data_IF_160762028552
#
_entry.id   IF_160762028552
#
_cell.length_a   1.000
_cell.length_b   1.000
_cell.length_c   1.000
_cell.angle_alpha   90.00
_cell.angle_beta   90.00
_cell.angle_gamma   90.00
#
_symmetry.space_group_name_H-M   'P 1'
#
loop_
_entity.id
_entity.type
_entity.pdbx_description
1 polymer ?
#
# COMPACT_ATOMS: atom_id res chain seq x y z
N UNK A 1 -3.64 7.53 -28.04
CA UNK A 1 -3.73 7.92 -26.45
C UNK A 1 -4.23 6.83 -25.55
N UNK A 2 -3.53 6.80 -24.43
CA UNK A 2 -3.61 5.38 -23.74
C UNK A 2 -4.67 5.42 -22.88
N UNK A 3 -5.55 4.33 -23.02
CA UNK A 3 -7.08 4.47 -22.45
C UNK A 3 -6.71 4.50 -20.82
N UNK A 4 -5.60 3.68 -20.24
CA UNK A 4 -5.16 3.18 -18.65
C UNK A 4 -5.25 4.52 -18.36
N UNK A 5 -4.60 5.72 -19.12
CA UNK A 5 -3.96 6.83 -18.50
C UNK A 5 -4.96 8.05 -18.20
N UNK A 6 -6.51 7.71 -18.68
CA UNK A 6 -7.28 8.42 -18.81
C UNK A 6 -8.28 7.75 -17.90
N UNK A 7 -8.49 6.33 -17.48
CA UNK A 7 -9.26 5.57 -16.40
C UNK A 7 -9.34 5.86 -14.99
N UNK A 8 -8.30 6.50 -14.68
CA UNK A 8 -7.82 6.92 -13.34
C UNK A 8 -7.49 8.17 -13.20
N UNK A 9 -7.89 9.24 -13.84
CA UNK A 9 -7.71 10.60 -13.76
C UNK A 9 -8.17 11.15 -12.45
N UNK A 10 -8.92 11.08 -12.09
CA UNK A 10 -9.71 11.40 -10.63
C UNK A 10 -9.05 10.59 -9.20
N UNK A 11 -8.60 9.73 -9.75
CA UNK A 11 -7.61 9.22 -8.72
C UNK A 11 -6.04 9.79 -8.55
N UNK A 12 -5.49 10.27 -9.76
CA UNK A 12 -4.48 10.43 -9.91
C UNK A 12 -4.35 12.34 -9.49
N UNK A 13 -5.38 13.17 -9.48
CA UNK A 13 -5.60 14.54 -9.16
C UNK A 13 -5.87 14.04 -7.19
N UNK A 14 -6.92 12.78 -6.72
CA UNK A 14 -6.76 12.87 -5.63
C UNK A 14 -6.07 12.98 -4.76
N UNK A 15 -4.85 11.90 -5.62
CA UNK A 15 -3.45 11.41 -4.83
C UNK A 15 -2.60 12.37 -4.80
N UNK A 16 -2.35 13.56 -5.67
CA UNK A 16 -1.61 14.61 -5.84
C UNK A 16 -2.17 15.83 -4.99
N UNK A 17 -3.13 15.90 -4.79
CA UNK A 17 -3.63 16.92 -3.93
C UNK A 17 -3.55 16.65 -2.15
N UNK A 18 -3.89 15.21 -1.94
CA UNK A 18 -2.96 15.02 -0.68
C UNK A 18 -2.05 15.06 -0.55
N UNK A 19 -0.87 14.68 -1.63
CA UNK A 19 0.49 14.83 -1.58
C UNK A 19 1.12 16.21 -1.53
N UNK A 20 0.12 17.30 -2.03
CA UNK A 20 0.58 18.42 -2.07
C UNK A 20 0.52 18.81 -0.32
N UNK A 21 0.00 17.98 0.55
CA UNK A 21 -0.22 18.55 1.90
C UNK A 21 1.33 18.35 2.70
N UNK A 22 2.08 17.09 1.93
CA UNK A 22 3.64 17.03 2.49
C UNK A 22 4.59 17.28 1.78
N UNK A 23 4.95 18.06 2.02
CA UNK A 23 6.07 19.20 1.08
C UNK A 23 7.63 18.52 1.60
N UNK A 24 8.44 18.56 0.90
CA UNK A 24 9.59 18.06 0.88
C UNK A 24 10.61 18.08 2.09
N UNK A 25 9.92 19.43 2.92
CA UNK A 25 10.44 19.68 4.36
C UNK A 25 9.84 18.63 5.14
N UNK A 26 8.84 18.53 5.20
CA UNK A 26 8.19 17.37 5.85
C UNK A 26 9.16 15.96 5.63
N UNK A 27 9.52 15.65 4.40
CA UNK A 27 10.15 14.48 4.30
C UNK A 27 11.68 14.89 5.19
N UNK A 28 12.39 16.15 4.52
CA UNK A 28 13.42 15.94 5.15
C UNK A 28 13.77 16.14 6.26
N UNK A 29 12.46 16.20 7.17
CA UNK A 29 12.71 15.79 8.46
C UNK A 29 12.62 14.32 9.09
N UNK A 30 11.83 13.82 8.42
CA UNK A 30 11.44 12.36 8.84
C UNK A 30 12.94 11.62 8.22
N UNK A 31 13.68 11.81 7.67
CA UNK A 31 14.81 11.40 6.86
C UNK A 31 15.99 11.64 8.32
N UNK A 32 15.99 12.90 8.40
CA UNK A 32 17.23 13.20 9.75
C UNK A 32 16.36 12.94 11.18
N UNK A 33 15.24 12.49 11.39
CA UNK A 33 14.65 11.79 12.65
C UNK A 33 14.50 10.23 12.67
N UNK A 34 14.79 9.81 11.28
CA UNK A 34 14.71 8.10 11.14
C UNK A 34 13.63 7.71 11.42
N UNK A 35 12.54 8.49 11.11
CA UNK A 35 11.32 8.43 12.05
C UNK A 35 10.09 8.00 10.90
N UNK A 36 9.02 7.27 11.06
CA UNK A 36 8.13 6.78 10.26
C UNK A 36 6.95 8.20 10.33
N UNK A 37 6.38 7.91 8.42
CA UNK A 37 5.43 9.22 8.15
C UNK A 37 3.98 8.66 8.78
N UNK A 38 3.76 8.47 9.42
CA UNK A 38 2.99 7.89 10.18
C UNK A 38 1.67 8.97 9.69
N UNK A 39 1.66 10.57 9.87
CA UNK A 39 0.53 11.31 9.41
C UNK A 39 0.48 11.29 7.77
N UNK A 40 1.29 10.86 6.90
CA UNK A 40 1.20 10.47 5.82
C UNK A 40 0.40 9.23 5.28
N UNK A 41 0.77 8.48 6.10
CA UNK A 41 -0.04 6.84 5.99
C UNK A 41 -1.28 6.97 6.64
N UNK A 42 -1.18 7.55 7.68
CA UNK A 42 -2.90 8.01 8.23
C UNK A 42 -3.39 8.67 6.58
N UNK A 43 -3.45 9.74 6.55
CA UNK A 43 -3.95 10.55 5.28
C UNK A 43 -4.49 9.41 4.02
N UNK A 44 -3.76 8.87 3.73
CA UNK A 44 -3.88 7.84 2.97
C UNK A 44 -4.65 6.56 3.70
N UNK A 45 -4.48 6.56 4.39
CA UNK A 45 -5.66 5.47 5.27
C UNK A 45 -7.02 5.79 5.20
N UNK A 46 -6.88 7.68 5.37
CA UNK A 46 -8.70 7.79 5.43
C UNK A 46 -9.22 8.19 4.63
N UNK A 47 -8.42 8.66 3.17
CA UNK A 47 -8.81 8.58 2.22
C UNK A 47 -8.63 7.38 0.94
N UNK A 48 -8.94 6.33 1.60
CA UNK A 48 -9.32 5.23 0.90
C UNK A 48 -8.29 4.51 -0.04
N UNK A 49 -6.69 5.17 -0.35
CA UNK A 49 -5.98 4.59 -0.84
C UNK A 49 -5.24 3.50 -0.51
N UNK A 50 -4.92 3.35 0.78
CA UNK A 50 -4.41 1.99 1.13
C UNK A 50 -5.46 0.72 1.44
N UNK A 51 -6.83 1.14 0.99
CA UNK A 51 -7.98 -0.10 0.69
C UNK A 51 -8.49 -0.63 -0.38
N UNK A 52 -7.47 0.29 -1.16
CA UNK A 52 -8.49 0.76 -3.03
C UNK A 52 -8.35 -1.61 -3.55
N UNK A 53 -7.73 -2.32 -3.13
CA UNK A 53 -7.72 -3.29 -3.76
C UNK A 53 -8.70 -4.25 -2.88
N UNK A 54 -8.78 -3.91 -1.97
CA UNK A 54 -9.31 -4.40 -0.95
C UNK A 54 -11.21 -4.38 -1.11
N UNK A 55 -11.81 -5.82 -1.39
CA UNK A 55 -13.12 -5.73 -1.42
C UNK A 55 -13.79 -4.97 -0.89
N UNK A 56 -15.64 -4.70 -1.19
CA UNK A 56 -16.56 -3.94 -0.38
C UNK A 56 -16.64 -4.23 1.06
N UNK A 57 -16.88 -5.71 0.51
CA UNK A 57 -17.11 -6.63 1.60
C UNK A 57 -16.41 -6.57 2.84
N UNK A 58 -15.06 -6.29 2.87
CA UNK A 58 -14.42 -6.00 4.00
C UNK A 58 -13.70 -4.71 3.98
N UNK A 59 -14.61 -3.68 3.48
CA UNK A 59 -14.31 -2.27 4.09
C UNK A 59 -13.58 -1.43 2.93
N UNK A 60 -13.10 -2.02 2.06
CA UNK A 60 -12.40 -1.79 1.05
C UNK A 60 -13.17 -0.64 -0.33
N UNK A 61 -12.19 -0.72 -1.43
CA UNK A 61 -13.14 0.21 -2.73
C UNK A 61 -12.96 -0.56 -3.91
N UNK A 62 -12.70 -2.13 -3.58
CA UNK A 62 -12.34 -2.94 -4.57
C UNK A 62 -11.89 -3.09 -6.55
N UNK A 63 -11.01 -2.03 -5.79
CA UNK A 63 -10.60 -1.23 -7.51
C UNK A 63 -9.64 -2.68 -7.67
N UNK A 64 -9.59 -2.13 -9.28
CA UNK A 64 -8.65 -2.92 -10.04
C UNK A 64 -7.51 -2.94 -9.40
N UNK A 65 -6.09 -3.35 -9.64
CA UNK A 65 -4.41 -3.27 -9.62
C UNK A 65 -4.14 -2.07 -10.73
N UNK A 66 -4.34 -1.94 -11.62
CA UNK A 66 -4.19 -0.39 -12.31
C UNK A 66 -4.30 0.62 -11.33
N UNK A 67 -5.74 0.49 -10.44
CA UNK A 67 -5.71 1.90 -9.75
C UNK A 67 -4.69 1.90 -8.42
N UNK A 68 -4.33 0.91 -8.04
CA UNK A 68 -3.23 1.14 -7.03
C UNK A 68 -1.96 1.05 -7.74
N UNK A 69 -1.65 0.77 -8.69
CA UNK A 69 -0.80 1.15 -9.74
C UNK A 69 -0.55 2.25 -9.90
N UNK A 70 -1.31 2.98 -10.24
CA UNK A 70 -1.34 4.78 -10.48
C UNK A 70 -1.40 5.59 -9.06
N UNK A 71 -2.01 5.20 -7.65
CA UNK A 71 -2.05 5.36 -6.39
C UNK A 71 -0.37 5.43 -6.47
N UNK A 72 0.39 4.45 -6.79
CA UNK A 72 1.68 4.47 -6.51
C UNK A 72 2.78 5.42 -6.99
N UNK A 73 2.60 4.83 -8.48
CA UNK A 73 3.45 6.05 -9.23
C UNK A 73 2.72 7.36 -8.84
N UNK A 74 1.37 8.05 -8.70
CA UNK A 74 1.39 9.06 -8.40
C UNK A 74 2.23 9.99 -7.10
N UNK A 75 2.15 9.13 -5.25
CA UNK A 75 3.23 9.39 -4.73
C UNK A 75 4.10 9.57 -5.02
N UNK A 76 4.95 9.16 -6.00
CA UNK A 76 6.25 8.54 -6.26
C UNK A 76 6.25 9.82 -7.24
N UNK A 77 5.55 10.34 -8.26
CA UNK A 77 5.62 11.53 -8.90
C UNK A 77 5.62 12.79 -8.32
N UNK A 78 4.94 12.86 -6.89
CA UNK A 78 5.00 13.88 -5.79
C UNK A 78 6.14 14.10 -4.97
N UNK A 79 7.01 13.13 -5.40
CA UNK A 79 8.46 13.41 -4.64
C UNK A 79 7.88 12.70 -3.15
N UNK A 80 7.01 12.36 -2.64
CA UNK A 80 6.58 11.75 -1.63
C UNK A 80 7.37 10.12 -1.30
N UNK A 81 7.65 9.63 -0.21
CA UNK A 81 7.51 8.21 0.12
C UNK A 81 6.84 7.45 0.04
N UNK A 82 6.56 6.67 -0.84
CA UNK A 82 5.61 5.45 -1.12
C UNK A 82 6.17 4.30 -0.56
N UNK A 83 6.86 4.05 0.17
CA UNK A 83 7.60 2.66 0.60
C UNK A 83 6.55 1.70 1.77
N UNK A 84 5.90 2.59 2.80
CA UNK A 84 5.15 2.16 3.54
C UNK A 84 3.31 1.49 2.80
N UNK A 85 3.31 2.41 1.69
CA UNK A 85 2.17 1.98 0.82
C UNK A 85 2.42 0.94 -0.10
N UNK A 86 3.12 1.07 -0.77
CA UNK A 86 3.48 -0.35 -1.56
C UNK A 86 4.06 -1.52 -0.74
N UNK A 87 4.43 -1.40 0.29
CA UNK A 87 4.32 -2.67 1.59
C UNK A 87 3.19 -2.96 2.32
N UNK A 88 1.89 -2.26 2.22
CA UNK A 88 1.10 -2.52 2.56
C UNK A 88 -0.08 -3.98 1.33
N UNK A 89 0.05 -2.87 0.27
CA UNK A 89 -0.57 -2.94 -0.91
C UNK A 89 0.26 -4.80 -1.75
N UNK A 90 1.19 -5.40 -1.19
CA UNK A 90 1.66 -6.76 -1.41
C UNK A 90 1.42 -7.54 -0.61
N UNK A 91 1.04 -7.24 0.91
CA UNK A 91 1.16 -7.94 1.89
C UNK A 91 -0.60 -8.11 2.14
N UNK A 92 -0.82 -7.03 2.20
CA UNK A 92 -2.40 -7.47 1.41
C UNK A 92 -3.34 -8.10 0.42
N UNK A 93 -2.37 -7.77 -0.49
CA UNK A 93 -2.61 -8.73 -1.73
C UNK A 93 -2.26 -10.02 -1.92
N UNK A 94 -1.65 -10.66 -0.99
CA UNK A 94 -1.63 -11.60 -0.19
C UNK A 94 -2.38 -12.79 0.43
N UNK A 95 -2.84 -11.55 1.00
CA UNK A 95 -3.70 -12.37 2.53
C UNK A 95 -5.42 -12.44 1.34
N UNK A 96 -5.60 -11.67 0.02
CA UNK A 96 -6.16 -11.40 -0.92
C UNK A 96 -6.52 -12.49 -1.33
N UNK A 97 -5.30 -12.90 -1.96
CA UNK A 97 -4.97 -13.97 -3.44
C UNK A 97 -5.31 -15.45 -2.13
N UNK A 98 -4.12 -15.60 -1.00
CA UNK A 98 -4.11 -16.48 -0.61
C UNK A 98 -4.56 -17.38 0.98
N UNK A 99 -5.13 -16.32 1.53
CA UNK A 99 -5.53 -16.14 2.62
C UNK A 99 -7.56 -17.10 2.88
N UNK A 100 -7.46 -17.68 3.58
CA UNK A 100 -8.69 -18.37 3.27
C UNK A 100 -10.02 -17.77 4.07
N UNK A 101 -11.15 -17.77 4.00
CA UNK A 101 -12.24 -17.13 4.35
C UNK A 101 -12.33 -16.33 5.82
N UNK A 102 -11.34 -17.15 6.93
CA UNK A 102 -11.47 -16.65 8.11
C UNK A 102 -10.18 -15.54 8.47
N UNK A 103 -8.85 -15.68 7.39
CA UNK A 103 -8.05 -15.37 7.21
C UNK A 103 -8.35 -13.51 7.40
N UNK A 104 -9.22 -13.93 5.86
CA UNK A 104 -9.48 -12.34 5.24
C UNK A 104 -10.95 -11.55 5.78
N UNK A 105 -11.66 -12.30 7.16
CA UNK A 105 -12.60 -11.84 7.55
C UNK A 105 -11.80 -11.18 8.42
N UNK A 106 -11.19 -11.90 9.37
CA UNK A 106 -10.33 -11.14 10.49
C UNK A 106 -9.22 -10.10 9.97
N UNK A 107 -8.44 -9.76 8.91
CA UNK A 107 -7.34 -8.93 8.66
C UNK A 107 -7.88 -8.09 7.88
N UNK A 108 -8.46 -8.06 6.51
CA UNK A 108 -8.83 -7.00 5.47
C UNK A 108 -9.46 -6.14 6.30
N UNK A 109 -10.50 -6.25 7.16
CA UNK A 109 -11.15 -4.89 7.71
C UNK A 109 -10.69 -4.49 8.65
N UNK A 110 -9.31 -4.70 9.33
CA UNK A 110 -8.19 -4.36 10.15
C UNK A 110 -7.79 -3.47 9.49
N UNK A 111 -7.21 -4.03 7.50
CA UNK A 111 -6.23 -3.47 7.30
C UNK A 111 -6.57 -1.77 6.07
N UNK A 112 -7.98 -2.35 6.13
CA UNK A 112 -9.13 -1.25 5.38
C UNK A 112 -9.30 -0.07 6.39
N UNK A 113 -9.33 -0.16 7.45
CA UNK A 113 -9.70 0.85 8.71
C UNK A 113 -8.33 1.77 9.21
N UNK A 114 -6.94 1.43 8.85
CA UNK A 114 -5.79 1.32 9.49
C UNK A 114 -5.64 0.59 10.80
N UNK A 115 -6.15 -0.10 11.54
CA UNK A 115 -6.27 -0.29 12.69
C UNK A 115 -5.07 -1.53 12.75
N UNK A 116 -4.98 -2.43 11.51
CA UNK A 116 -3.48 -3.02 11.67
C UNK A 116 -3.23 -2.92 10.20
N UNK A 117 -1.74 -2.35 10.34
CA UNK A 117 -0.75 -2.29 9.28
C UNK A 117 0.44 -3.16 9.22
N UNK A 118 0.02 -4.25 8.43
CA UNK A 118 1.13 -4.95 7.66
C UNK A 118 1.96 -4.60 6.19
N UNK A 119 3.00 -3.99 6.79
CA UNK A 119 3.76 -3.19 6.14
C UNK A 119 5.35 -3.74 5.99
N UNK A 120 5.89 -5.09 5.96
CA UNK A 120 6.60 -5.81 6.09
C UNK A 120 6.44 -7.24 6.38
N UNK A 121 7.82 -7.95 5.01
CA UNK A 121 7.48 -9.64 5.19
C UNK A 121 8.99 -9.88 5.67
N UNK A 122 9.11 -11.03 6.10
CA UNK A 122 10.16 -11.81 5.99
C UNK A 122 10.28 -13.23 5.00
N UNK A 123 10.90 -12.63 4.02
CA UNK A 123 11.32 -14.03 3.17
C UNK A 123 12.65 -14.58 2.95
N UNK A 124 13.90 -13.53 3.00
CA UNK A 124 15.24 -14.11 3.21
C UNK A 124 15.37 -15.05 4.09
N UNK A 125 16.16 -16.08 3.67
CA UNK A 125 16.74 -16.86 4.73
C UNK A 125 18.40 -17.28 4.59
N UNK A 126 19.12 -17.57 5.67
CA UNK A 126 20.09 -17.96 5.23
C UNK A 126 21.01 -18.97 4.44
N UNK A 127 20.12 -19.29 3.76
CA UNK A 127 20.19 -20.48 2.67
C UNK A 127 19.52 -19.94 1.00
N UNK A 128 18.73 -19.03 1.02
CA UNK A 128 17.77 -18.84 -0.08
C UNK A 128 17.54 -17.01 -0.07
N UNK A 129 17.86 -16.16 -1.01
CA UNK A 129 17.52 -14.91 -1.27
C UNK A 129 16.57 -14.63 -2.59
N UNK A 130 17.52 -14.80 -3.69
CA UNK A 130 16.46 -14.41 -4.50
C UNK A 130 15.70 -15.82 -5.05
N UNK A 131 16.40 -16.95 -4.77
CA UNK A 131 15.78 -17.89 -5.30
C UNK A 131 14.78 -18.12 -3.98
N UNK A 132 13.46 -17.69 -4.27
CA UNK A 132 12.19 -18.13 -3.29
C UNK A 132 11.68 -19.01 -3.40
N UNK A 133 11.89 -20.00 -4.35
CA UNK A 133 11.15 -21.42 -4.35
C UNK A 133 12.24 -22.24 -3.16
N UNK A 134 13.08 -21.62 -3.32
CA UNK A 134 14.13 -22.85 -2.17
C UNK A 134 13.78 -22.67 -0.80
N UNK A 135 12.96 -22.10 -0.31
CA UNK A 135 12.97 -21.77 1.35
C UNK A 135 12.33 -22.81 1.52
N UNK A 136 12.97 -23.03 3.01
CA UNK A 136 12.56 -24.16 3.94
C UNK A 136 11.79 -24.30 5.17
N UNK A 137 11.48 -22.39 5.50
CA UNK A 137 10.91 -22.71 6.44
C UNK A 137 9.58 -23.36 6.30
N UNK A 138 8.59 -23.79 7.41
CA UNK A 138 7.51 -24.47 7.41
C UNK A 138 6.63 -23.76 8.78
N UNK A 139 5.10 -23.95 8.06
CA UNK A 139 4.43 -23.14 9.58
C UNK A 139 3.53 -24.45 9.67
#
# INVERSE_FOLDING_TARGET
MDQAAETHAEIRDAVAKLCAGFPGEYWRKLDREMAYPAEFVTALTESGFLSALIPEEYGGAGLPLSAAAVIMEEIQRQGCNGAACHAQMYVMGTVLRHGNADQKQRYLPKIASGELRLQAFGVTEPSSGTDTTALRTTA
#
